data_IF_049230567061
#
_entry.id   IF_049230567061
#
_cell.length_a   1.000
_cell.length_b   1.000
_cell.length_c   1.000
_cell.angle_alpha   90.00
_cell.angle_beta   90.00
_cell.angle_gamma   90.00
#
_symmetry.space_group_name_H-M   'P 1'
#
loop_
_entity.id
_entity.type
_entity.pdbx_description
1 polymer ?
#
# COMPACT_ATOMS: atom_id res chain seq x y z
N UNK A 1 -17.60 -12.80 -8.41
CA UNK A 1 -18.84 -12.32 -7.02
C UNK A 1 -18.58 -13.52 -6.26
N UNK A 2 -18.12 -12.95 -4.69
CA UNK A 2 -18.34 -13.99 -3.95
C UNK A 2 -19.52 -14.10 -2.99
N UNK A 3 -19.91 -14.64 -2.35
CA UNK A 3 -21.45 -14.68 -1.28
C UNK A 3 -20.67 -14.21 0.18
N UNK A 4 -21.30 -13.83 0.80
CA UNK A 4 -21.40 -13.65 2.32
C UNK A 4 -21.43 -15.35 2.69
N UNK A 5 -22.39 -15.81 2.42
CA UNK A 5 -22.69 -17.11 2.64
C UNK A 5 -21.92 -18.17 2.68
N UNK A 6 -20.99 -17.56 1.76
CA UNK A 6 -20.16 -19.16 0.67
C UNK A 6 -18.52 -18.80 2.25
N UNK A 7 -18.60 -17.79 2.62
CA UNK A 7 -17.06 -17.35 3.33
C UNK A 7 -17.45 -17.59 5.08
N UNK A 8 -18.99 -17.48 5.39
CA UNK A 8 -19.10 -17.56 6.62
C UNK A 8 -18.53 -18.31 7.49
N UNK A 9 -18.06 -18.31 8.63
CA UNK A 9 -17.23 -19.66 9.70
C UNK A 9 -18.58 -19.58 10.15
N UNK A 10 -18.84 -20.64 11.51
CA UNK A 10 -19.82 -21.50 12.27
C UNK A 10 -20.07 -19.95 13.29
N UNK A 11 -18.92 -19.52 14.18
CA UNK A 11 -19.25 -18.48 14.95
C UNK A 11 -19.52 -17.23 14.45
N UNK A 12 -19.72 -16.92 13.18
CA UNK A 12 -20.15 -15.64 12.50
C UNK A 12 -21.27 -15.70 12.57
N UNK A 13 -22.64 -14.74 12.86
CA UNK A 13 -23.81 -14.26 12.53
C UNK A 13 -24.00 -13.57 11.09
N UNK A 14 -24.48 -14.59 10.31
CA UNK A 14 -25.05 -13.98 8.55
C UNK A 14 -26.39 -13.04 8.85
N UNK A 15 -26.67 -11.99 9.00
CA UNK A 15 -27.94 -11.53 9.11
C UNK A 15 -28.28 -11.12 7.66
N UNK A 16 -27.62 -10.75 6.63
CA UNK A 16 -27.76 -10.71 5.66
C UNK A 16 -26.97 -11.03 4.12
N UNK A 17 -27.00 -12.19 3.38
CA UNK A 17 -26.60 -12.50 2.32
C UNK A 17 -26.58 -11.40 0.98
N UNK A 18 -25.13 -11.49 1.02
CA UNK A 18 -24.77 -10.02 -0.42
C UNK A 18 -23.92 -10.69 -0.77
N UNK A 19 -23.17 -9.94 -2.49
CA UNK A 19 -22.32 -10.45 -2.98
C UNK A 19 -21.22 -9.55 -2.84
N UNK A 20 -19.98 -9.61 -2.96
CA UNK A 20 -18.68 -8.73 -2.95
C UNK A 20 -17.71 -8.81 -4.21
N UNK A 21 -16.68 -8.71 -4.46
CA UNK A 21 -15.67 -8.93 -5.41
C UNK A 21 -14.46 -8.90 -4.65
N UNK A 22 -14.14 -7.67 -4.23
CA UNK A 22 -12.73 -8.09 -3.42
C UNK A 22 -13.20 -7.62 -1.42
N UNK A 23 -11.89 -7.41 -0.52
CA UNK A 23 -11.99 -6.64 0.59
C UNK A 23 -11.32 -5.31 0.23
N UNK A 24 -11.87 -4.24 1.67
CA UNK A 24 -10.76 -2.89 1.47
C UNK A 24 -11.46 -2.34 2.22
N UNK A 25 -10.83 -0.90 2.88
CA UNK A 25 -11.77 -0.19 3.58
C UNK A 25 -12.88 0.41 3.22
N UNK A 26 -13.28 0.86 4.36
CA UNK A 26 -14.44 1.65 4.45
C UNK A 26 -14.95 3.05 3.58
N UNK A 27 -13.27 3.50 3.15
CA UNK A 27 -12.98 4.72 2.56
C UNK A 27 -12.97 4.25 1.05
N UNK A 28 -12.27 3.31 0.49
CA UNK A 28 -11.82 2.62 -0.60
C UNK A 28 -12.46 2.68 -1.60
N UNK A 29 -11.87 3.24 -2.94
CA UNK A 29 -12.55 3.84 -4.14
C UNK A 29 -12.14 2.45 -4.69
N UNK A 30 -12.74 1.53 -5.18
CA UNK A 30 -12.16 0.22 -5.63
C UNK A 30 -12.78 0.35 -7.71
N UNK A 31 -13.82 0.75 -7.31
CA UNK A 31 -14.75 0.64 -8.57
C UNK A 31 -15.42 -0.71 -8.78
N UNK A 32 -15.27 -1.76 -8.03
CA UNK A 32 -16.21 -2.86 -7.73
C UNK A 32 -16.20 -3.26 -6.17
N UNK A 33 -17.40 -4.23 -6.57
CA UNK A 33 -18.19 -4.35 -4.81
C UNK A 33 -17.31 -4.73 -4.10
N UNK A 34 -17.31 -4.31 -2.80
CA UNK A 34 -16.09 -4.10 -1.22
C UNK A 34 -17.03 -5.19 -0.36
N UNK A 35 -16.24 -6.26 0.06
CA UNK A 35 -16.82 -6.37 1.46
C UNK A 35 -15.71 -5.71 2.78
N UNK A 36 -16.13 -4.66 3.59
CA UNK A 36 -15.37 -3.55 4.57
C UNK A 36 -15.99 -4.03 5.80
N UNK A 37 -14.68 -3.70 6.95
CA UNK A 37 -15.28 -4.06 8.17
C UNK A 37 -15.66 -2.70 9.35
N UNK A 38 -16.68 -2.53 9.61
CA UNK A 38 -16.82 -1.55 10.48
C UNK A 38 -17.10 -1.59 11.96
N UNK A 39 -15.74 -1.20 12.86
CA UNK A 39 -15.67 -1.54 14.37
C UNK A 39 -16.43 -0.51 15.25
N UNK A 40 -17.01 0.90 14.45
CA UNK A 40 -18.19 1.73 15.28
C UNK A 40 -18.90 2.10 14.32
N UNK A 41 -19.97 3.17 14.79
CA UNK A 41 -20.95 3.85 13.89
C UNK A 41 -20.40 4.83 12.92
N UNK A 42 -18.91 5.47 13.32
CA UNK A 42 -18.22 6.75 12.83
C UNK A 42 -18.03 5.90 11.24
N UNK A 43 -17.08 4.67 11.77
CA UNK A 43 -16.70 3.55 10.32
C UNK A 43 -17.99 3.48 9.66
N UNK A 44 -18.83 3.04 10.27
CA UNK A 44 -20.24 2.28 9.53
C UNK A 44 -21.15 3.48 8.81
N UNK A 45 -21.17 4.80 9.06
CA UNK A 45 -21.17 5.94 8.12
C UNK A 45 -20.56 5.68 7.36
N UNK A 46 -19.01 5.86 7.47
CA UNK A 46 -18.14 6.23 6.33
C UNK A 46 -18.79 4.61 5.41
N UNK A 47 -18.64 4.01 5.92
CA UNK A 47 -19.33 3.33 4.66
C UNK A 47 -20.13 3.00 4.21
N UNK A 48 -21.42 3.30 4.19
CA UNK A 48 -22.84 3.44 4.22
C UNK A 48 -22.42 4.42 3.05
N UNK A 49 -22.18 5.66 3.07
CA UNK A 49 -21.56 6.55 1.87
C UNK A 49 -21.09 6.11 0.90
N UNK A 50 -19.82 4.99 1.06
CA UNK A 50 -19.10 4.53 -0.07
C UNK A 50 -19.96 3.88 -1.21
N UNK A 51 -20.30 4.01 -2.12
CA UNK A 51 -21.10 3.03 -3.24
C UNK A 51 -20.32 1.82 -3.61
N UNK A 52 -19.06 1.70 -3.61
CA UNK A 52 -17.98 0.68 -3.62
C UNK A 52 -18.87 -0.61 -2.35
N UNK A 53 -19.08 -0.14 -1.26
CA UNK A 53 -19.16 -0.95 -0.31
C UNK A 53 -20.60 -1.86 -0.67
N UNK A 54 -20.35 -2.95 -1.05
CA UNK A 54 -21.63 -3.78 -0.93
C UNK A 54 -21.89 -5.05 0.15
N UNK A 55 -20.87 -4.95 1.18
CA UNK A 55 -21.12 -6.03 2.20
C UNK A 55 -20.44 -5.36 3.74
N UNK A 56 -20.78 -5.76 4.71
CA UNK A 56 -20.63 -5.40 6.00
C UNK A 56 -19.73 -6.09 6.84
N UNK A 57 -18.75 -6.39 7.87
CA UNK A 57 -18.34 -7.41 8.68
C UNK A 57 -18.51 -6.00 9.78
N UNK A 58 -18.77 -6.46 10.52
CA UNK A 58 -19.17 -5.44 11.89
C UNK A 58 -19.09 -6.26 13.33
N UNK A 59 -18.93 -5.80 14.22
CA UNK A 59 -18.80 -6.26 15.73
C UNK A 59 -20.57 -7.28 16.23
N UNK A 60 -20.78 -8.12 17.10
CA UNK A 60 -22.20 -8.39 17.20
C UNK A 60 -23.03 -7.34 17.65
N UNK A 61 -22.60 -6.32 18.70
CA UNK A 61 -23.35 -4.84 19.20
C UNK A 61 -23.59 -4.04 18.19
N UNK A 62 -23.10 -3.91 16.92
CA UNK A 62 -23.51 -3.22 15.85
C UNK A 62 -24.31 -3.88 14.53
N UNK A 63 -24.42 -5.20 14.84
CA UNK A 63 -25.12 -5.67 13.71
C UNK A 63 -26.83 -5.58 13.32
N UNK A 64 -27.05 -5.13 14.45
CA UNK A 64 -28.64 -4.49 13.96
C UNK A 64 -28.87 -3.29 13.60
N UNK A 65 -28.15 -2.13 14.30
CA UNK A 65 -28.03 -0.94 13.22
C UNK A 65 -27.17 -0.93 11.80
N UNK A 66 -26.09 -1.90 11.66
CA UNK A 66 -26.12 -2.12 10.35
C UNK A 66 -26.88 -2.96 9.48
N UNK A 67 -27.44 -3.70 9.53
CA UNK A 67 -28.52 -4.18 9.04
C UNK A 67 -29.85 -3.60 8.63
N UNK A 68 -29.85 -2.51 9.76
CA UNK A 68 -31.31 -1.03 9.73
C UNK A 68 -30.90 -0.22 8.96
N UNK A 69 -29.37 0.12 8.80
CA UNK A 69 -29.22 1.24 8.27
C UNK A 69 -29.32 1.45 6.69
N UNK A 70 -29.07 0.26 5.45
CA UNK A 70 -29.27 -0.34 4.69
C UNK A 70 -29.87 -1.41 3.95
N UNK A 71 -31.07 -1.39 3.27
CA UNK A 71 -31.31 -3.19 3.49
C UNK A 71 -30.72 -3.39 1.85
N UNK A 72 -30.08 -2.85 1.38
CA UNK A 72 -29.54 -3.48 0.29
C UNK A 72 -27.98 -4.13 0.17
N UNK A 73 -27.26 -3.93 1.63
CA UNK A 73 -26.14 -4.44 1.37
C UNK A 73 -25.68 -5.69 2.76
N UNK A 74 -25.19 -6.56 2.08
CA UNK A 74 -24.87 -7.60 2.94
C UNK A 74 -24.37 -7.19 4.55
N UNK A 75 -24.24 -7.69 5.13
CA UNK A 75 -24.48 -8.05 6.59
C UNK A 75 -23.90 -9.49 7.40
N UNK A 76 -23.06 -9.37 8.10
CA UNK A 76 -21.98 -10.33 8.92
C UNK A 76 -21.41 -9.81 9.94
N UNK A 77 -21.73 -10.36 11.33
CA UNK A 77 -21.27 -10.33 12.29
C UNK A 77 -20.27 -10.72 12.66
N UNK A 78 -19.04 -10.51 13.59
CA UNK A 78 -17.85 -11.64 14.03
C UNK A 78 -17.47 -11.19 15.49
N UNK A 79 -16.57 -12.21 15.94
CA UNK A 79 -16.46 -12.05 17.17
C UNK A 79 -15.45 -10.97 17.05
N UNK A 80 -13.87 -11.09 16.54
CA UNK A 80 -13.18 -10.19 16.72
C UNK A 80 -12.84 -9.50 14.98
N UNK A 81 -13.57 -9.00 14.64
CA UNK A 81 -13.77 -8.00 13.63
C UNK A 81 -12.24 -7.32 12.80
N UNK A 82 -11.26 -6.82 13.32
CA UNK A 82 -10.19 -6.76 12.36
C UNK A 82 -9.72 -8.38 12.21
N UNK A 83 -9.21 -9.21 13.20
CA UNK A 83 -8.46 -10.61 12.95
C UNK A 83 -9.44 -11.13 11.82
N UNK A 84 -10.67 -11.06 12.12
CA UNK A 84 -11.35 -12.07 11.42
C UNK A 84 -11.44 -11.44 9.50
N UNK A 85 -11.48 -10.29 9.71
CA UNK A 85 -11.21 -9.91 8.12
C UNK A 85 -9.97 -10.09 7.78
N UNK A 86 -9.16 -10.01 8.20
CA UNK A 86 -7.37 -10.26 7.44
C UNK A 86 -7.12 -11.55 7.52
N UNK A 87 -7.60 -12.76 8.07
CA UNK A 87 -7.86 -14.10 8.32
C UNK A 87 -8.78 -14.51 6.98
N UNK A 88 -9.55 -13.41 6.82
CA UNK A 88 -10.81 -13.58 5.53
C UNK A 88 -10.08 -13.86 4.03
N UNK A 89 -9.04 -12.51 4.26
CA UNK A 89 -8.42 -12.21 3.43
C UNK A 89 -7.11 -13.19 2.81
N UNK A 90 -6.36 -13.64 4.16
CA UNK A 90 -5.71 -14.25 3.76
C UNK A 90 -6.31 -15.77 2.98
N UNK A 91 -7.18 -16.39 3.80
CA UNK A 91 -7.89 -18.00 3.07
C UNK A 91 -8.78 -17.49 1.51
N UNK A 92 -9.38 -16.06 1.01
CA UNK A 92 -9.21 -15.86 -0.29
C UNK A 92 -7.97 -15.42 -0.97
N UNK A 93 -7.03 -15.26 -0.75
CA UNK A 93 -5.93 -15.71 -1.44
C UNK A 93 -5.34 -17.00 -1.29
N UNK A 94 -5.29 -17.89 -0.65
CA UNK A 94 -5.37 -19.10 -0.78
C UNK A 94 -5.85 -20.32 -2.13
N UNK A 95 -5.44 -21.01 -2.42
CA UNK A 95 -5.55 -22.17 -3.96
C UNK A 95 -7.00 -22.11 -4.26
N UNK A 96 -7.98 -22.36 -3.57
CA UNK A 96 -9.81 -22.24 -3.59
C UNK A 96 -10.35 -21.06 -4.18
N UNK A 97 -9.61 -19.89 -3.80
CA UNK A 97 -10.48 -18.75 -3.87
C UNK A 97 -9.85 -17.88 -4.67
N UNK A 98 -8.41 -18.19 -5.01
CA UNK A 98 -7.26 -16.78 -5.84
C UNK A 98 -8.04 -16.75 -7.14
N UNK A 99 -8.02 -17.30 -7.51
CA UNK A 99 -8.91 -17.37 -9.04
C UNK A 99 -9.82 -16.41 -9.09
N UNK A 100 -10.81 -16.50 -8.14
CA UNK A 100 -12.06 -15.65 -7.82
C UNK A 100 -11.63 -14.17 -7.34
N UNK A 101 -10.63 -14.42 -6.39
CA UNK A 101 -10.60 -13.31 -5.65
C UNK A 101 -9.61 -12.43 -6.30
N UNK A 102 -8.13 -12.81 -6.48
CA UNK A 102 -7.26 -12.03 -7.44
C UNK A 102 -6.67 -12.53 -8.93
N UNK A 103 -7.56 -13.39 -9.31
CA UNK A 103 -7.40 -13.49 -10.84
C UNK A 103 -6.26 -14.77 -10.95
N UNK A 104 -6.20 -15.41 -12.49
CA UNK A 104 -5.62 -15.93 -12.43
C UNK A 104 -3.98 -15.35 -12.84
N UNK A 105 -3.08 -16.28 -12.78
CA UNK A 105 -1.70 -16.12 -13.13
C UNK A 105 -1.40 -15.98 -14.77
N UNK A 106 -0.74 -15.16 -15.41
CA UNK A 106 -0.31 -14.68 -16.38
C UNK A 106 0.94 -15.17 -16.70
N UNK A 107 1.76 -15.49 -17.76
CA UNK A 107 3.24 -15.78 -18.25
C UNK A 107 3.94 -14.30 -17.98
N UNK A 108 5.16 -14.52 -17.24
CA UNK A 108 5.87 -13.06 -17.28
C UNK A 108 6.00 -12.28 -19.03
N UNK A 109 6.06 -11.58 -18.98
CA UNK A 109 6.12 -11.18 -20.69
C UNK A 109 7.05 -9.90 -20.37
N UNK A 110 8.53 -10.11 -20.97
CA UNK A 110 9.56 -9.40 -21.83
C UNK A 110 9.75 -8.88 -22.76
N UNK A 111 9.52 -7.31 -22.78
CA UNK A 111 10.00 -6.92 -24.58
C UNK A 111 11.32 -7.32 -24.94
N UNK A 112 11.31 -8.00 -26.44
CA UNK A 112 12.49 -8.17 -26.60
C UNK A 112 13.70 -7.41 -26.54
N UNK A 113 13.36 -5.91 -26.95
CA UNK A 113 14.13 -4.75 -26.22
C UNK A 113 14.84 -4.46 -25.33
N UNK A 114 14.30 -5.22 -24.15
CA UNK A 114 14.79 -5.38 -22.73
C UNK A 114 16.41 -5.89 -22.75
N UNK A 115 16.66 -5.23 -21.77
CA UNK A 115 18.52 -5.59 -21.40
C UNK A 115 18.31 -5.98 -20.02
N UNK A 116 18.17 -7.22 -19.75
CA UNK A 116 17.79 -7.93 -18.23
C UNK A 116 19.47 -8.53 -18.10
N UNK A 117 20.30 -8.61 -17.23
CA UNK A 117 21.19 -9.20 -16.50
C UNK A 117 20.99 -10.35 -16.30
N UNK A 118 21.80 -11.56 -16.44
CA UNK A 118 21.38 -12.85 -16.01
C UNK A 118 21.46 -12.96 -15.00
N UNK A 119 21.89 -12.88 -13.93
CA UNK A 119 22.06 -12.88 -12.71
C UNK A 119 20.65 -12.21 -11.81
N UNK A 120 19.66 -11.49 -12.73
CA UNK A 120 18.34 -10.68 -12.05
C UNK A 120 17.43 -12.08 -12.08
N UNK A 121 16.90 -12.23 -11.06
CA UNK A 121 15.60 -12.63 -10.29
C UNK A 121 14.25 -12.04 -10.76
N UNK A 122 13.63 -12.83 -11.42
CA UNK A 122 12.13 -12.29 -12.32
C UNK A 122 11.17 -13.34 -11.81
N UNK A 123 10.13 -13.40 -11.37
CA UNK A 123 8.99 -14.03 -10.80
C UNK A 123 8.34 -14.75 -12.64
N UNK A 124 8.45 -16.18 -12.50
CA UNK A 124 7.93 -16.58 -13.52
C UNK A 124 6.49 -16.30 -14.10
N UNK A 125 5.60 -15.70 -13.29
CA UNK A 125 4.28 -14.94 -13.69
C UNK A 125 4.03 -13.60 -13.12
N UNK A 126 3.11 -12.98 -13.89
CA UNK A 126 2.56 -11.99 -13.64
C UNK A 126 3.69 -10.64 -13.68
N UNK A 127 5.05 -10.55 -14.62
CA UNK A 127 5.53 -9.50 -14.54
C UNK A 127 5.51 -9.21 -15.81
N UNK A 128 5.52 -8.03 -16.43
CA UNK A 128 5.92 -7.12 -17.46
C UNK A 128 6.76 -5.84 -17.22
N UNK A 129 7.84 -6.29 -18.42
CA UNK A 129 8.61 -5.29 -18.62
C UNK A 129 8.85 -4.99 -20.20
N UNK A 130 8.57 -3.33 -19.80
CA UNK A 130 8.81 -2.76 -21.46
C UNK A 130 9.99 -2.53 -22.29
N UNK A 131 9.52 -2.06 -23.15
CA UNK A 131 10.63 -2.12 -24.24
C UNK A 131 12.04 -0.80 -23.27
N UNK A 132 13.27 -1.54 -24.10
CA UNK A 132 14.59 -0.46 -23.58
C UNK A 132 14.83 -0.48 -22.47
N UNK A 133 13.92 -1.12 -21.51
CA UNK A 133 14.27 -1.14 -20.28
C UNK A 133 15.25 -1.95 -19.50
N UNK A 134 16.40 -1.73 -18.53
CA UNK A 134 17.58 -1.68 -18.20
C UNK A 134 17.28 -2.43 -16.70
N UNK A 135 17.27 -3.79 -16.45
CA UNK A 135 17.62 -4.73 -15.54
C UNK A 135 19.02 -5.26 -14.55
N UNK A 136 19.43 -4.01 -14.08
CA UNK A 136 21.08 -4.48 -13.68
C UNK A 136 20.78 -5.97 -12.50
N UNK A 137 22.32 -6.75 -12.49
CA UNK A 137 22.61 -7.88 -11.77
C UNK A 137 22.08 -7.63 -10.07
N UNK A 138 21.65 -9.23 -9.91
CA UNK A 138 20.64 -8.50 -8.26
C UNK A 138 19.75 -8.52 -8.56
N UNK A 139 18.89 -7.79 -8.70
CA UNK A 139 17.16 -6.96 -8.88
C UNK A 139 16.64 -8.05 -8.67
N UNK A 140 15.78 -7.99 -7.94
CA UNK A 140 14.32 -8.96 -7.28
C UNK A 140 13.20 -8.08 -7.97
N UNK A 141 12.46 -9.13 -9.24
CA UNK A 141 11.60 -8.38 -9.58
C UNK A 141 10.21 -9.66 -9.19
N UNK A 142 9.48 -9.37 -7.87
CA UNK A 142 8.34 -10.35 -7.51
C UNK A 142 6.95 -10.29 -8.94
N UNK A 143 6.27 -11.50 -8.79
CA UNK A 143 4.75 -11.32 -9.31
C UNK A 143 4.42 -10.08 -9.60
N UNK A 144 3.04 -9.74 -9.92
CA UNK A 144 2.40 -8.70 -10.28
C UNK A 144 2.84 -7.51 -10.22
N UNK A 145 3.90 -7.54 -10.94
CA UNK A 145 4.61 -6.20 -11.42
C UNK A 145 4.69 -5.81 -12.31
N UNK A 146 4.48 -4.51 -13.00
CA UNK A 146 4.84 -4.14 -14.40
C UNK A 146 5.63 -2.68 -14.48
N UNK A 147 6.61 -3.12 -15.41
CA UNK A 147 7.55 -1.63 -15.75
C UNK A 147 7.57 -1.55 -16.91
N UNK A 148 7.63 0.00 -17.24
CA UNK A 148 6.94 0.34 -18.23
C UNK A 148 8.06 0.38 -19.44
N UNK A 149 8.68 1.09 -20.38
CA UNK A 149 9.40 1.21 -21.25
C UNK A 149 10.45 2.49 -20.90
N UNK A 150 11.52 2.11 -21.46
CA UNK A 150 12.75 2.95 -21.03
C UNK A 150 13.07 3.40 -19.38
N UNK A 151 12.87 2.12 -18.91
CA UNK A 151 13.19 2.23 -17.17
C UNK A 151 14.33 1.81 -16.99
N UNK A 152 15.22 2.28 -15.93
CA UNK A 152 16.26 1.57 -15.02
C UNK A 152 16.31 0.96 -13.96
N UNK A 153 16.17 -0.26 -13.58
CA UNK A 153 16.30 -0.69 -12.41
C UNK A 153 17.73 -1.08 -12.17
N UNK A 154 18.68 -0.49 -10.98
CA UNK A 154 19.62 -1.25 -10.63
C UNK A 154 19.74 -1.80 -9.82
N UNK A 155 21.27 -2.36 -9.65
CA UNK A 155 21.70 -3.40 -8.96
C UNK A 155 21.18 -3.26 -7.94
N UNK A 156 20.60 -4.85 -7.23
CA UNK A 156 20.55 -4.89 -5.60
C UNK A 156 18.65 -4.56 -5.20
N UNK A 157 18.29 -4.09 -6.30
CA UNK A 157 16.87 -3.48 -6.04
C UNK A 157 15.47 -4.53 -6.43
N UNK A 158 14.27 -4.17 -4.97
CA UNK A 158 13.69 -5.47 -4.39
C UNK A 158 12.50 -4.83 -4.96
N UNK A 159 11.52 -5.15 -6.31
CA UNK A 159 10.35 -4.85 -6.52
C UNK A 159 9.24 -5.35 -6.76
N UNK A 160 8.17 -5.40 -5.96
CA UNK A 160 6.87 -5.81 -5.72
C UNK A 160 6.89 -7.11 -4.72
N UNK A 161 7.73 -7.33 -4.08
CA UNK A 161 7.78 -7.79 -2.65
C UNK A 161 6.81 -7.54 -1.78
N UNK A 162 6.33 -8.23 -0.92
CA UNK A 162 5.40 -8.04 0.44
C UNK A 162 6.07 -6.40 1.12
N UNK A 163 4.67 -6.14 1.81
CA UNK A 163 5.35 -5.03 2.50
C UNK A 163 4.98 -5.26 4.16
N UNK A 164 5.04 -4.41 5.46
CA UNK A 164 5.14 -4.97 6.61
C UNK A 164 3.42 -4.95 6.91
N UNK A 165 1.99 -5.96 6.55
CA UNK A 165 1.06 -5.87 7.47
C UNK A 165 1.04 -6.81 8.26
N UNK A 166 1.02 -6.64 9.38
CA UNK A 166 0.73 -7.86 10.47
C UNK A 166 -0.42 -7.32 11.63
N UNK A 167 -0.33 -7.89 12.38
CA UNK A 167 -1.49 -7.74 13.42
C UNK A 167 -1.54 -8.80 14.68
N UNK A 168 -1.60 -8.02 16.06
CA UNK A 168 -1.47 -8.76 17.03
C UNK A 168 -2.55 -9.47 17.45
N UNK A 169 -2.49 -10.99 17.79
CA UNK A 169 -4.13 -11.49 18.19
C UNK A 169 -3.67 -12.23 19.31
N UNK A 170 -4.17 -10.69 20.26
CA UNK A 170 -4.08 -11.11 21.68
C UNK A 170 -2.56 -11.66 22.13
N UNK A 171 -2.77 -12.92 23.05
CA UNK A 171 -1.38 -13.32 23.77
C UNK A 171 -0.91 -14.08 22.47
N UNK A 172 -1.89 -15.07 21.71
CA UNK A 172 -1.44 -16.01 20.54
C UNK A 172 -0.59 -16.05 19.67
N UNK A 173 -0.12 -14.74 19.40
CA UNK A 173 0.76 -14.29 18.70
C UNK A 173 0.43 -13.07 17.18
N UNK A 174 1.25 -13.22 16.33
CA UNK A 174 1.12 -12.43 14.99
C UNK A 174 0.56 -12.96 13.73
N UNK A 175 -0.22 -12.12 13.01
CA UNK A 175 -1.40 -12.40 12.14
C UNK A 175 -0.33 -12.28 10.96
N UNK A 176 0.54 -12.87 10.06
CA UNK A 176 0.81 -12.21 8.81
C UNK A 176 -0.20 -11.82 7.90
N UNK A 177 -0.15 -10.63 7.27
CA UNK A 177 -1.14 -10.99 5.69
C UNK A 177 -0.45 -10.56 4.73
N UNK A 178 -1.66 -11.49 4.17
CA UNK A 178 -0.75 -11.82 2.26
C UNK A 178 -0.39 -10.28 1.31
N UNK A 179 -0.02 -10.30 0.63
CA UNK A 179 0.22 -8.96 -0.02
C UNK A 179 -0.64 -9.46 -1.41
N UNK A 180 -1.54 -9.08 -2.55
CA UNK A 180 -1.79 -9.70 -3.61
C UNK A 180 -2.56 -8.73 -4.46
N UNK A 181 -1.65 -7.20 -3.74
CA UNK A 181 -2.23 -6.00 -5.13
C UNK A 181 -1.09 -6.12 -5.99
N UNK A 182 -0.53 -5.46 -7.01
CA UNK A 182 0.56 -5.06 -7.79
C UNK A 182 1.46 -3.56 -7.15
N UNK A 183 2.49 -3.69 -7.96
CA UNK A 183 3.47 -2.61 -8.15
C UNK A 183 3.12 -2.15 -9.50
N UNK A 184 2.97 -0.93 -10.35
CA UNK A 184 2.90 -0.45 -11.57
C UNK A 184 3.95 0.87 -11.49
N UNK A 185 4.56 0.21 -11.93
CA UNK A 185 5.97 1.57 -12.88
C UNK A 185 6.10 1.76 -14.02
N UNK A 186 5.90 3.26 -14.07
CA UNK A 186 5.45 4.18 -15.75
C UNK A 186 6.52 3.62 -16.73
N UNK A 187 7.00 5.08 -17.36
CA UNK A 187 8.26 4.82 -18.32
C UNK A 187 8.77 5.58 -17.69
N UNK A 188 10.04 5.62 -18.30
CA UNK A 188 11.52 6.50 -17.99
C UNK A 188 11.66 6.75 -16.60
N UNK A 189 11.27 5.64 -15.47
CA UNK A 189 12.07 5.45 -14.09
C UNK A 189 13.63 4.89 -14.36
N UNK A 190 13.65 5.58 -13.36
CA UNK A 190 14.91 5.06 -12.79
C UNK A 190 14.97 4.74 -11.16
N UNK A 191 14.95 3.68 -10.90
CA UNK A 191 15.04 3.11 -9.79
C UNK A 191 16.77 2.77 -9.33
N UNK A 192 17.18 3.22 -8.35
CA UNK A 192 19.09 3.33 -8.22
C UNK A 192 19.03 1.94 -7.31
N UNK A 193 20.16 1.89 -6.68
CA UNK A 193 20.65 0.84 -5.90
C UNK A 193 20.13 0.70 -4.62
N UNK A 194 19.63 -0.76 -4.36
CA UNK A 194 19.39 -1.46 -2.86
C UNK A 194 17.93 -0.80 -2.75
N UNK A 195 16.94 -0.42 -3.18
CA UNK A 195 16.12 0.37 -3.50
C UNK A 195 14.67 -0.56 -2.92
N UNK A 196 13.82 -0.41 -1.60
CA UNK A 196 12.93 -1.60 -1.82
C UNK A 196 11.63 -0.90 -1.75
N UNK A 197 10.40 -1.53 -3.16
CA UNK A 197 9.51 -1.04 -3.31
C UNK A 197 8.09 -2.05 -3.33
N UNK A 198 7.83 -2.11 -2.29
CA UNK A 198 6.45 -3.24 -1.79
C UNK A 198 5.05 -2.60 -2.77
N UNK A 199 4.75 -4.02 -3.25
CA UNK A 199 3.22 -3.79 -4.06
C UNK A 199 1.96 -3.92 -3.07
N UNK A 200 1.47 -3.28 -3.31
CA UNK A 200 -0.35 -3.54 -2.48
C UNK A 200 -1.21 -4.24 -1.66
N UNK A 201 -1.50 -4.60 -0.82
CA UNK A 201 -1.82 -5.38 0.13
C UNK A 201 -3.30 -5.76 -1.06
N UNK A 202 -4.13 -5.34 -1.22
CA UNK A 202 -5.72 -5.86 -2.05
C UNK A 202 -5.10 -5.99 -3.22
N UNK A 203 -6.06 -7.23 -4.25
CA UNK A 203 -6.21 -7.38 -5.43
C UNK A 203 -6.09 -6.53 -6.41
N UNK A 204 -7.19 -5.49 -5.94
CA UNK A 204 -7.44 -4.76 -6.81
C UNK A 204 -6.73 -3.53 -6.88
N UNK A 205 -5.74 -2.91 -5.64
CA UNK A 205 -5.29 -1.89 -5.19
C UNK A 205 -3.71 -2.04 -5.69
N UNK A 206 -2.74 -1.23 -6.42
CA UNK A 206 -1.76 -1.12 -6.41
C UNK A 206 -0.86 0.03 -5.75
N UNK A 207 0.70 -0.62 -5.63
CA UNK A 207 1.63 0.57 -5.68
C UNK A 207 1.79 1.04 -7.20
N UNK A 208 2.10 2.89 -6.51
CA UNK A 208 2.39 3.21 -8.51
C UNK A 208 3.13 4.26 -8.33
N UNK A 209 4.49 3.89 -9.16
CA UNK A 209 5.09 5.07 -9.26
C UNK A 209 5.03 5.98 -10.87
N UNK A 210 4.96 7.27 -10.95
CA UNK A 210 4.60 7.92 -12.71
C UNK A 210 5.74 7.90 -12.93
N UNK A 211 5.54 8.18 -14.36
CA UNK A 211 6.62 8.85 -15.53
C UNK A 211 7.08 9.13 -14.88
N UNK A 212 8.85 9.51 -15.09
CA UNK A 212 10.31 10.35 -15.74
C UNK A 212 10.57 10.23 -13.93
N UNK A 213 10.15 9.90 -12.70
CA UNK A 213 10.41 10.03 -11.87
C UNK A 213 12.06 9.25 -11.36
N UNK A 214 12.87 9.70 -10.49
CA UNK A 214 13.87 9.33 -10.29
C UNK A 214 14.40 9.16 -8.60
N UNK A 215 14.31 7.80 -8.73
CA UNK A 215 14.99 7.49 -7.16
C UNK A 215 16.05 6.65 -6.64
N UNK A 216 16.48 7.51 -5.74
CA UNK A 216 18.24 7.19 -5.29
C UNK A 216 18.39 6.26 -4.45
N UNK A 217 19.05 5.62 -4.34
CA UNK A 217 19.40 4.61 -3.58
C UNK A 217 19.52 4.86 -2.11
N UNK A 218 19.09 3.39 -1.50
CA UNK A 218 18.11 2.95 -0.40
C UNK A 218 16.96 3.41 -0.07
N UNK A 219 16.01 4.06 -0.69
CA UNK A 219 14.98 4.28 -0.79
C UNK A 219 13.41 3.22 -0.73
N UNK A 220 13.17 3.20 0.96
CA UNK A 220 12.11 2.58 0.46
C UNK A 220 10.09 2.95 0.33
N UNK A 221 9.82 2.62 -0.82
CA UNK A 221 8.39 3.04 -0.79
C UNK A 221 7.52 1.91 -0.25
N UNK A 222 6.54 2.00 0.64
CA UNK A 222 5.87 0.90 1.27
C UNK A 222 4.31 0.97 -0.18
N UNK A 223 3.34 -0.41 0.53
CA UNK A 223 2.82 -0.79 0.24
C UNK A 223 1.29 0.13 -0.31
N UNK A 224 0.87 0.38 -1.60
CA UNK A 224 -0.20 1.09 -1.40
C UNK A 224 0.17 2.17 -1.40
N UNK A 225 1.10 2.94 -1.83
CA UNK A 225 2.05 4.58 -2.23
C UNK A 225 1.77 4.52 -3.84
N UNK A 226 1.27 6.13 -3.61
CA UNK A 226 1.23 6.31 -4.96
C UNK A 226 1.94 7.92 -5.24
N UNK A 227 2.90 7.16 -6.27
CA UNK A 227 4.18 8.53 -6.76
C UNK A 227 3.62 8.56 -8.07
N UNK A 228 3.96 10.47 -7.92
CA UNK A 228 3.26 10.89 -9.16
C UNK A 228 4.91 11.15 -10.28
N UNK A 229 4.29 11.99 -11.47
CA UNK A 229 5.49 12.41 -11.91
C UNK A 229 6.28 12.68 -11.93
N UNK A 230 7.65 12.66 -12.58
CA UNK A 230 9.02 13.44 -12.79
C UNK A 230 9.09 14.14 -10.85
N UNK A 231 8.77 13.11 -10.50
CA UNK A 231 9.11 13.36 -8.56
C UNK A 231 10.89 12.96 -8.33
N UNK A 232 11.45 13.51 -7.59
CA UNK A 232 12.55 13.14 -7.45
C UNK A 232 12.91 12.68 -5.92
N UNK A 233 13.44 11.84 -5.19
CA UNK A 233 13.07 11.11 -4.15
C UNK A 233 14.81 10.54 -3.99
N UNK A 234 15.57 11.48 -2.91
CA UNK A 234 16.81 11.24 -2.95
C UNK A 234 17.32 10.67 -2.22
N UNK A 235 18.50 9.88 -1.62
CA UNK A 235 18.78 8.51 -0.61
C UNK A 235 18.12 8.55 0.76
N UNK A 236 18.37 6.86 0.35
CA UNK A 236 17.67 6.68 2.35
C UNK A 236 15.92 7.14 2.75
N UNK A 237 15.35 7.80 1.88
CA UNK A 237 13.55 8.26 1.85
C UNK A 237 12.94 6.95 2.27
N UNK A 238 12.16 7.29 3.24
CA UNK A 238 11.13 6.31 3.45
C UNK A 238 9.38 6.76 3.20
N UNK A 239 8.93 6.16 2.18
CA UNK A 239 7.75 6.54 1.94
C UNK A 239 6.40 5.58 2.80
N UNK A 240 5.90 5.94 3.26
CA UNK A 240 5.61 5.32 4.37
C UNK A 240 3.75 4.48 3.32
N UNK A 241 3.02 3.32 4.17
CA UNK A 241 1.91 2.52 3.18
C UNK A 241 0.94 3.72 2.87
N UNK A 242 0.25 3.81 2.19
CA UNK A 242 -0.64 4.32 1.17
C UNK A 242 -0.77 5.68 1.26
N UNK A 243 0.76 6.48 1.31
CA UNK A 243 1.16 7.78 0.86
C UNK A 243 0.70 8.50 -0.27
N UNK A 244 0.43 9.72 -0.59
CA UNK A 244 0.24 9.94 -2.00
C UNK A 244 1.38 11.13 -2.38
N UNK A 245 1.85 10.94 -3.36
CA UNK A 245 3.28 12.14 -3.88
C UNK A 245 2.56 12.39 -5.13
N UNK A 246 2.18 13.86 -4.89
CA UNK A 246 1.92 14.68 -6.14
C UNK A 246 3.28 14.55 -7.43
N UNK A 247 2.63 15.26 -8.47
CA UNK A 247 3.70 15.38 -9.32
C UNK A 247 4.83 16.35 -9.28
N UNK A 248 6.13 16.25 -9.70
CA UNK A 248 7.09 17.22 -9.91
C UNK A 248 7.83 17.36 -8.09
N UNK A 249 6.92 16.65 -6.96
CA UNK A 249 7.66 16.41 -5.61
C UNK A 249 9.10 16.37 -5.39
N UNK A 250 9.70 17.35 -4.73
CA UNK A 250 11.02 16.56 -4.31
C UNK A 250 11.05 16.26 -2.44
N UNK A 251 11.79 15.08 -2.63
CA UNK A 251 11.55 14.10 -1.17
C UNK A 251 13.09 14.25 -1.15
N UNK A 252 13.73 14.80 0.00
CA UNK A 252 15.20 15.00 0.35
C UNK A 252 15.53 14.00 0.53
N UNK A 253 16.88 13.96 0.98
CA UNK A 253 17.75 12.58 1.97
C UNK A 253 16.94 12.28 3.22
N UNK A 254 16.87 11.26 3.47
CA UNK A 254 16.77 10.60 5.20
C UNK A 254 15.12 11.39 5.17
N UNK A 255 14.67 11.72 4.49
CA UNK A 255 13.30 11.82 5.00
C UNK A 255 12.22 11.15 4.96
N UNK A 256 11.26 11.24 5.73
CA UNK A 256 10.20 10.69 6.30
C UNK A 256 8.96 11.21 5.39
N UNK A 257 7.82 10.14 4.92
CA UNK A 257 6.21 10.83 4.58
C UNK A 257 5.63 9.45 5.46
N UNK A 258 4.70 9.82 6.29
CA UNK A 258 4.38 8.79 6.63
C UNK A 258 2.96 8.67 6.33
N UNK A 259 1.76 7.76 6.21
CA UNK A 259 1.57 6.33 5.95
C UNK A 259 -0.28 7.32 5.77
N UNK A 260 -0.62 6.98 4.61
CA UNK A 260 -1.71 8.13 4.35
C UNK A 260 -1.31 9.08 4.15
N UNK A 261 -0.38 10.28 4.23
CA UNK A 261 0.11 11.48 4.32
C UNK A 261 0.39 11.71 2.42
N UNK A 262 -0.87 12.85 2.06
CA UNK A 262 -0.86 13.54 0.84
C UNK A 262 0.62 14.47 0.67
N UNK A 263 1.28 14.26 -0.06
CA UNK A 263 2.16 15.94 -0.30
C UNK A 263 1.88 16.23 -1.86
N UNK A 264 1.78 17.34 -1.84
CA UNK A 264 1.25 18.35 -2.64
C UNK A 264 1.66 18.51 -4.40
N UNK A 265 1.27 18.85 -5.01
CA UNK A 265 2.28 18.97 -6.28
C UNK A 265 2.96 19.84 -6.34
N UNK A 266 4.20 19.61 -6.62
CA UNK A 266 5.64 20.70 -6.70
C UNK A 266 5.55 21.34 -5.07
N UNK A 267 5.75 19.89 -4.41
CA UNK A 267 6.02 20.64 -2.96
C UNK A 267 7.32 19.89 -2.66
N UNK A 268 7.92 20.47 -1.82
CA UNK A 268 9.59 19.91 -1.11
C UNK A 268 9.08 19.51 0.53
N UNK A 269 10.04 18.17 0.92
CA UNK A 269 9.88 17.53 2.30
C UNK A 269 11.65 17.75 1.93
N UNK A 270 12.08 18.44 2.95
CA UNK A 270 13.71 19.22 2.75
C UNK A 270 14.33 17.28 3.55
N UNK A 271 15.56 17.52 3.49
CA UNK A 271 16.89 16.70 3.90
C UNK A 271 16.16 16.73 5.50
N UNK A 272 15.88 15.13 6.06
CA UNK A 272 15.80 14.18 7.40
C UNK A 272 14.42 14.86 7.92
N UNK A 273 13.60 15.56 7.23
CA UNK A 273 12.50 16.23 7.56
C UNK A 273 11.31 14.80 7.97
N UNK A 274 10.49 15.03 8.43
CA UNK A 274 9.12 14.04 8.80
C UNK A 274 7.63 14.29 8.57
N UNK A 275 7.50 14.34 7.30
CA UNK A 275 6.02 14.62 6.77
C UNK A 275 5.07 14.06 7.26
N UNK A 276 4.21 14.27 8.96
CA UNK A 276 3.22 13.55 9.92
C UNK A 276 2.26 14.20 9.65
N UNK A 277 1.67 14.88 8.56
CA UNK A 277 0.70 15.35 8.31
C UNK A 277 0.52 16.11 6.63
N UNK A 278 -0.45 16.36 6.19
CA UNK A 278 -0.46 16.37 4.71
C UNK A 278 0.30 17.65 4.00
N UNK A 279 1.45 17.79 3.06
CA UNK A 279 2.20 18.94 2.64
C UNK A 279 1.33 19.73 1.50
N UNK A 280 0.61 20.96 1.88
CA UNK A 280 -0.24 21.76 0.66
C UNK A 280 0.83 21.83 -0.84
N UNK A 281 0.08 21.54 -1.87
CA UNK A 281 1.19 22.06 -3.24
C UNK A 281 1.71 23.22 -3.12
N UNK A 282 2.99 23.12 -3.80
CA UNK A 282 4.06 24.18 -3.62
C UNK A 282 4.43 24.59 -2.57
N UNK A 283 4.59 24.18 -1.38
CA UNK A 283 4.76 24.53 -0.25
C UNK A 283 6.23 23.48 0.09
N UNK A 284 6.89 24.08 1.45
CA UNK A 284 8.27 23.69 1.96
C UNK A 284 8.05 23.29 2.90
N UNK A 285 8.75 21.81 3.30
CA UNK A 285 8.19 21.50 4.94
C UNK A 285 9.69 20.97 5.35
N UNK A 286 9.99 21.26 6.52
CA UNK A 286 11.54 21.32 6.62
C UNK A 286 11.74 21.08 8.57
N UNK A 287 12.70 19.55 8.36
CA UNK A 287 12.88 19.29 9.55
C UNK A 287 14.07 19.62 10.46
N UNK A 288 14.69 18.71 11.46
CA UNK A 288 15.81 19.17 12.50
C UNK A 288 16.79 19.15 11.66
N UNK A 289 17.55 20.52 11.80
CA UNK A 289 18.97 20.54 11.40
C UNK A 289 19.84 20.43 12.67
N UNK A 290 21.23 20.08 12.42
CA UNK A 290 22.59 19.85 13.01
C UNK A 290 22.73 21.30 13.72
N UNK A 291 22.21 21.52 15.18
CA UNK A 291 22.91 22.80 15.93
C UNK A 291 24.38 22.18 16.66
N UNK A 292 25.27 23.32 17.50
CA UNK A 292 26.13 22.83 17.83
C UNK A 292 25.38 22.57 19.37
N UNK A 293 26.26 21.75 19.62
CA UNK A 293 26.03 20.21 20.67
C UNK A 293 25.75 21.54 21.95
N UNK A 294 26.93 21.97 22.58
CA UNK A 294 26.14 22.75 23.82
C UNK A 294 25.21 23.47 23.96
N UNK A 295 24.28 24.76 22.23
CA UNK A 295 23.56 24.96 21.96
C UNK A 295 21.88 23.82 22.15
N UNK A 296 22.54 22.51 21.69
CA UNK A 296 21.30 22.01 21.72
C UNK A 296 21.42 21.35 23.25
N UNK A 297 22.00 20.72 24.24
CA UNK A 297 22.10 20.33 25.60
C UNK A 297 21.19 21.64 26.22
N UNK A 298 21.79 22.65 25.83
CA UNK A 298 21.28 23.87 26.61
C UNK A 298 19.51 23.99 26.42
N UNK A 299 19.02 24.09 25.53
CA UNK A 299 17.85 23.48 24.86
C UNK A 299 17.32 22.53 25.07
N UNK A 300 17.79 21.73 25.26
CA UNK A 300 16.82 20.18 25.58
C UNK A 300 16.68 20.21 27.69
N UNK A 301 17.60 21.05 28.52
CA UNK A 301 17.54 20.64 29.72
C UNK A 301 16.48 21.92 30.04
N UNK A 302 16.75 22.98 28.80
CA UNK A 302 15.31 24.36 28.97
C UNK A 302 13.82 23.34 29.23
N UNK A 303 13.56 22.53 27.77
CA UNK A 303 12.84 21.62 27.79
C UNK A 303 11.85 20.79 28.59
N UNK A 304 13.02 20.35 29.64
CA UNK A 304 12.83 19.09 30.82
C UNK A 304 12.33 19.38 31.74
N UNK A 305 12.95 21.21 32.05
CA UNK A 305 12.50 21.92 33.04
C UNK A 305 10.85 22.52 33.08
N UNK A 306 10.60 22.36 31.23
CA UNK A 306 9.40 23.39 31.19
C UNK A 306 9.26 24.47 30.89
N UNK A 307 10.55 25.35 30.95
CA UNK A 307 11.19 26.47 30.55
C UNK A 307 10.88 26.88 29.26
#
# INVERSE_FOLDING_TARGET
MIRLSEICKEEWNLLRDGEFAGLGLCTAKAGLPLLTFCGNPKFLRMALKNPDVACLMVPFDLAQQAAEADPLRGVCAVPNLRVDFFELHNRLCGPEWAERYAGTDEPTVIDPSAHIDPRTVIAPSNVSIGANTVVEAGAVIYGRTKIGADCIIRSGSVLGGSGLEFMRIGSEGILGVEHRGSLMIGNRVEIQYNCNVSRSLFPWHETRIGDDTKIESLVHIAHGSHIGKRVLIAASACICGSAEIGDDVWIGPNSTVSSEVKVGNNARVTLGAVAAADVPASSTVTGNFAVDHELFMLDHLRKMRGE
#
